data_IF_634348087292
#
_entry.id   IF_634348087292
#
_cell.length_a   1.000
_cell.length_b   1.000
_cell.length_c   1.000
_cell.angle_alpha   90.00
_cell.angle_beta   90.00
_cell.angle_gamma   90.00
#
_symmetry.space_group_name_H-M   'P 1'
#
loop_
_entity.id
_entity.type
_entity.pdbx_description
1 polymer ?
#
# COMPACT_ATOMS: atom_id res chain seq x y z
N UNK A 1 4.40 11.69 21.67
CA UNK A 1 4.44 11.36 19.97
C UNK A 1 3.95 10.33 19.69
N UNK A 2 2.63 9.62 20.36
CA UNK A 2 1.51 8.74 20.21
C UNK A 2 0.27 9.22 19.49
N UNK A 3 -0.29 10.33 20.08
CA UNK A 3 -1.21 11.18 19.77
C UNK A 3 -0.50 12.06 18.34
N UNK A 4 0.25 12.51 18.06
CA UNK A 4 0.86 13.02 16.59
C UNK A 4 0.84 11.78 15.77
N UNK A 5 0.88 10.86 15.48
CA UNK A 5 0.54 9.53 14.37
C UNK A 5 -1.04 9.35 14.75
N UNK A 6 -1.57 9.10 15.41
CA UNK A 6 -3.18 9.18 15.33
C UNK A 6 -3.58 10.42 14.49
N UNK A 7 -3.68 11.58 15.00
CA UNK A 7 -3.51 12.55 14.35
C UNK A 7 -3.46 12.72 12.86
N UNK A 8 -1.96 12.43 12.58
CA UNK A 8 -1.59 12.23 10.86
C UNK A 8 -2.45 11.36 10.14
N UNK A 9 -2.66 10.43 10.86
CA UNK A 9 -3.29 9.17 9.92
C UNK A 9 -4.93 9.61 9.76
N UNK A 10 -5.46 10.09 11.02
CA UNK A 10 -7.03 10.65 11.53
C UNK A 10 -7.17 12.34 9.73
N UNK A 11 -6.00 13.11 9.79
CA UNK A 11 -5.48 14.02 8.61
C UNK A 11 -6.10 13.46 7.64
N UNK A 12 -5.12 12.26 7.51
CA UNK A 12 -4.94 11.58 6.12
C UNK A 12 -6.47 10.72 6.20
N UNK A 13 -7.24 10.18 6.56
CA UNK A 13 -8.13 9.56 6.35
C UNK A 13 -9.60 10.58 6.28
N UNK A 14 -9.60 12.20 6.48
CA UNK A 14 -10.03 12.88 6.30
C UNK A 14 -9.95 13.19 4.67
N UNK A 15 -8.83 13.74 4.04
CA UNK A 15 -8.23 13.75 2.92
C UNK A 15 -8.25 13.25 2.07
N UNK A 16 -8.45 11.98 2.57
CA UNK A 16 -8.97 10.62 1.43
C UNK A 16 -10.69 10.46 1.08
N UNK A 17 -11.32 10.74 2.26
CA UNK A 17 -12.58 11.10 2.34
C UNK A 17 -12.97 12.36 1.41
N UNK A 18 -12.19 13.13 1.69
CA UNK A 18 -12.85 14.82 0.77
C UNK A 18 -12.73 13.95 -0.88
N UNK A 19 -11.10 13.46 -0.90
CA UNK A 19 -11.07 13.22 -2.32
C UNK A 19 -12.32 12.36 -3.08
N UNK A 20 -12.10 11.06 -2.31
CA UNK A 20 -13.08 10.35 -2.91
C UNK A 20 -14.92 11.12 -2.90
N UNK A 21 -15.20 12.15 -2.20
CA UNK A 21 -16.58 13.13 -1.88
C UNK A 21 -16.33 14.23 -3.27
N UNK A 22 -15.03 14.61 -3.53
CA UNK A 22 -15.18 16.03 -4.61
C UNK A 22 -15.00 15.11 -6.15
N UNK A 23 -14.32 13.69 -6.13
CA UNK A 23 -14.38 13.23 -7.36
C UNK A 23 -15.77 12.19 -7.66
N UNK A 24 -16.51 12.18 -6.53
CA UNK A 24 -18.38 11.97 -6.56
C UNK A 24 -19.38 12.65 -7.09
N UNK A 25 -18.98 13.73 -5.86
CA UNK A 25 -20.03 14.77 -6.35
C UNK A 25 -20.05 16.21 -6.97
N UNK A 26 -18.84 16.49 -7.30
CA UNK A 26 -17.87 17.64 -7.58
C UNK A 26 -18.00 17.85 -8.84
N UNK A 27 -16.86 16.54 -9.40
CA UNK A 27 -16.46 16.40 -10.90
C UNK A 27 -17.80 15.60 -11.72
N UNK A 28 -18.64 16.05 -12.57
CA UNK A 28 -19.45 15.47 -13.07
C UNK A 28 -18.66 15.61 -14.76
N UNK A 29 -17.67 14.19 -14.90
CA UNK A 29 -17.12 14.69 -16.58
C UNK A 29 -16.22 13.31 -16.65
N UNK A 30 -15.44 12.90 -17.75
CA UNK A 30 -14.57 11.58 -18.26
C UNK A 30 -13.67 11.29 -17.49
N UNK A 31 -13.37 9.94 -16.74
CA UNK A 31 -11.89 9.42 -16.20
C UNK A 31 -11.38 10.09 -14.92
N UNK A 32 -11.56 11.46 -14.48
CA UNK A 32 -11.14 12.18 -13.39
C UNK A 32 -11.32 11.72 -12.13
N UNK A 33 -13.28 11.55 -11.81
CA UNK A 33 -13.47 11.17 -10.89
C UNK A 33 -12.88 9.75 -10.79
N UNK A 34 -13.34 8.97 -11.39
CA UNK A 34 -12.61 7.60 -11.10
C UNK A 34 -11.07 7.42 -10.51
N UNK A 35 -10.21 7.92 -11.13
CA UNK A 35 -9.16 8.08 -10.51
C UNK A 35 -9.28 8.65 -9.21
N UNK A 36 -9.82 10.22 -8.79
CA UNK A 36 -9.58 10.94 -7.65
C UNK A 36 -10.49 9.87 -6.56
N UNK A 37 -11.48 8.76 -6.91
CA UNK A 37 -11.78 7.83 -6.27
C UNK A 37 -11.19 6.85 -6.05
N UNK A 38 -10.44 6.42 -6.79
CA UNK A 38 -9.49 4.81 -7.22
C UNK A 38 -8.42 5.36 -5.36
N UNK A 39 -7.89 6.26 -5.67
CA UNK A 39 -6.66 7.26 -5.24
C UNK A 39 -7.22 7.27 -3.81
N UNK A 40 -8.15 8.16 -3.51
CA UNK A 40 -9.24 8.32 -2.19
C UNK A 40 -9.36 6.84 -1.64
N UNK A 41 -10.04 5.84 -2.04
CA UNK A 41 -10.22 4.32 -1.24
C UNK A 41 -9.26 4.18 -1.10
N UNK A 42 -8.10 3.95 -1.95
CA UNK A 42 -6.82 3.27 -1.72
C UNK A 42 -5.94 4.09 -0.22
N UNK A 43 -5.97 5.19 -0.48
CA UNK A 43 -5.47 5.95 0.95
C UNK A 43 -6.39 5.47 1.97
N UNK A 44 -7.42 6.04 2.30
CA UNK A 44 -8.38 5.31 3.05
C UNK A 44 -8.19 4.70 3.99
N UNK A 45 -8.43 3.15 3.15
CA UNK A 45 -8.07 1.87 3.21
C UNK A 45 -6.86 1.83 4.64
N UNK A 46 -6.07 2.40 3.84
CA UNK A 46 -4.47 2.53 4.35
C UNK A 46 -4.31 2.92 6.08
N UNK A 47 -5.32 4.02 5.43
CA UNK A 47 -4.77 5.01 6.47
C UNK A 47 -5.78 4.25 8.26
N UNK A 48 -7.23 3.93 7.90
CA UNK A 48 -8.16 3.14 8.93
C UNK A 48 -7.82 1.76 8.99
N UNK A 49 -7.06 1.57 8.45
CA UNK A 49 -6.26 0.01 8.84
C UNK A 49 -4.95 0.72 9.96
N UNK A 50 -4.46 1.37 9.15
CA UNK A 50 -3.37 1.86 11.10
C UNK A 50 -3.77 2.81 11.56
N UNK A 51 -5.21 3.35 11.92
CA UNK A 51 -5.81 3.72 13.16
C UNK A 51 -6.51 2.50 14.17
N UNK A 52 -6.83 1.15 13.28
CA UNK A 52 -7.31 0.34 14.24
C UNK A 52 -6.02 -0.02 14.58
N UNK A 53 -4.77 -0.95 14.45
CA UNK A 53 -3.70 -1.00 14.49
C UNK A 53 -3.76 -0.05 16.17
N UNK A 54 -3.71 0.78 16.15
CA UNK A 54 -2.69 1.90 16.95
C UNK A 54 -4.06 1.64 18.32
N UNK A 55 -5.59 1.65 17.55
CA UNK A 55 -6.24 1.57 18.71
C UNK A 55 -6.13 0.60 19.37
N UNK A 56 -6.11 -0.76 18.57
CA UNK A 56 -6.28 -2.21 19.61
C UNK A 56 -5.01 -2.18 20.26
N UNK A 57 -3.81 -1.71 20.10
CA UNK A 57 -2.55 -1.34 20.70
C UNK A 57 -2.98 -0.60 21.56
N UNK A 58 -3.96 0.39 21.62
CA UNK A 58 -3.98 1.05 22.74
C UNK A 58 -5.39 0.56 24.31
N UNK A 59 -6.08 -0.15 23.68
CA UNK A 59 -7.07 -1.09 24.70
C UNK A 59 -6.46 -1.96 25.15
N UNK A 60 -4.86 -2.93 24.66
CA UNK A 60 -4.45 -3.66 24.35
C UNK A 60 -3.21 -3.53 25.09
N UNK A 61 -2.03 -3.34 26.16
CA UNK A 61 -0.82 -3.08 26.77
C UNK A 61 -0.04 -4.30 26.75
N UNK A 62 -0.75 -5.55 27.02
CA UNK A 62 -0.33 -6.63 26.92
C UNK A 62 -0.33 -6.97 25.47
N UNK A 63 -0.98 -6.59 24.34
CA UNK A 63 -0.54 -7.17 22.94
C UNK A 63 0.30 -6.10 22.31
N UNK A 64 0.50 -4.79 22.69
CA UNK A 64 1.44 -4.17 22.14
C UNK A 64 3.03 -4.35 22.80
N UNK A 65 3.16 -4.53 24.10
CA UNK A 65 4.43 -5.46 24.78
C UNK A 65 4.59 -6.21 23.82
N UNK A 66 3.99 -7.51 23.89
CA UNK A 66 3.76 -8.65 22.61
C UNK A 66 5.04 -8.30 21.63
N UNK A 67 4.07 -7.60 21.05
CA UNK A 67 3.81 -7.44 19.68
C UNK A 67 5.53 -6.11 19.30
N UNK A 68 5.94 -5.95 20.57
CA UNK A 68 7.40 -5.13 20.69
C UNK A 68 8.31 -6.04 20.14
N UNK A 69 8.05 -7.08 21.33
CA UNK A 69 9.28 -7.78 21.53
C UNK A 69 9.31 -9.20 20.37
N UNK A 70 8.00 -9.27 19.85
CA UNK A 70 8.28 -10.36 19.02
C UNK A 70 8.79 -9.33 16.92
N UNK A 71 8.60 -8.37 16.83
CA UNK A 71 9.19 -7.18 15.92
C UNK A 71 10.79 -7.51 16.49
N UNK A 72 11.22 -7.33 17.57
CA UNK A 72 12.81 -7.37 17.59
C UNK A 72 13.17 -8.58 17.89
N UNK A 73 12.32 -9.75 18.12
CA UNK A 73 12.65 -11.22 17.72
C UNK A 73 13.49 -11.11 15.70
N UNK A 74 14.84 -11.57 16.14
CA UNK A 74 15.69 -12.43 14.34
C UNK A 74 14.90 -13.34 13.85
N UNK A 75 14.45 -14.06 14.55
CA UNK A 75 13.97 -15.33 13.87
C UNK A 75 12.71 -14.68 13.39
N UNK A 76 11.50 -14.02 13.95
CA UNK A 76 10.60 -13.43 13.74
C UNK A 76 10.88 -12.23 12.50
N UNK A 77 11.75 -11.81 12.65
CA UNK A 77 12.27 -10.88 11.31
C UNK A 77 12.57 -11.34 9.97
N UNK A 78 13.49 -12.79 10.22
CA UNK A 78 13.78 -13.69 9.36
C UNK A 78 12.79 -14.23 8.65
N UNK A 79 11.46 -14.88 9.36
CA UNK A 79 10.20 -15.48 8.54
C UNK A 79 9.51 -14.35 8.09
N UNK A 80 9.75 -13.14 8.98
CA UNK A 80 8.71 -12.25 8.26
C UNK A 80 9.59 -11.76 6.79
N UNK A 81 10.68 -11.44 7.06
CA UNK A 81 11.33 -10.78 5.66
C UNK A 81 11.41 -12.10 4.44
N UNK A 82 11.09 -13.49 4.66
CA UNK A 82 11.08 -14.99 3.85
C UNK A 82 9.47 -14.28 4.01
N UNK A 83 8.37 -14.22 4.12
CA UNK A 83 6.90 -14.20 3.52
C UNK A 83 7.07 -12.96 2.83
N UNK A 84 7.58 -11.90 3.10
CA UNK A 84 7.55 -10.86 2.22
C UNK A 84 8.51 -11.21 0.56
N UNK A 85 9.29 -11.71 0.85
CA UNK A 85 10.36 -12.22 -0.43
C UNK A 85 9.21 -12.99 -1.12
N UNK A 86 8.72 -13.70 -0.64
CA UNK A 86 7.70 -14.99 -1.10
C UNK A 86 6.23 -14.33 -1.81
N UNK A 87 5.91 -13.18 -0.87
CA UNK A 87 5.41 -12.25 -1.98
C UNK A 87 5.38 -11.99 -2.60
N UNK A 88 6.44 -10.94 -2.83
CA UNK A 88 6.89 -10.31 -3.70
C UNK A 88 6.93 -11.10 -5.29
N UNK A 89 7.40 -12.18 -5.05
CA UNK A 89 7.50 -13.13 -6.47
C UNK A 89 6.52 -13.51 -6.47
N UNK A 90 5.12 -13.23 -5.80
CA UNK A 90 3.68 -13.96 -5.91
C UNK A 90 3.37 -12.53 -7.05
N UNK A 91 3.70 -11.43 -6.30
CA UNK A 91 2.90 -10.25 -6.30
C UNK A 91 3.37 -10.01 -8.34
N UNK A 92 4.73 -10.78 -8.39
CA UNK A 92 5.11 -10.42 -10.12
C UNK A 92 4.01 -10.97 -10.81
N UNK A 93 3.97 -12.30 -10.27
CA UNK A 93 3.29 -13.40 -11.09
C UNK A 93 1.86 -12.64 -11.36
N UNK A 94 1.19 -12.27 -10.05
CA UNK A 94 -0.32 -12.08 -10.00
C UNK A 94 -0.81 -10.40 -10.74
N UNK A 95 0.60 -9.46 -11.17
CA UNK A 95 0.37 -8.55 -11.68
C UNK A 95 0.34 -8.18 -13.32
N UNK A 96 1.39 -9.62 -13.66
CA UNK A 96 1.61 -10.01 -15.34
C UNK A 96 0.42 -10.71 -15.47
N UNK A 97 -0.37 -11.49 -14.66
CA UNK A 97 -1.65 -12.22 -15.64
C UNK A 97 -2.85 -11.17 -15.03
N UNK A 98 -2.88 -10.12 -14.09
CA UNK A 98 -3.67 -9.16 -14.30
C UNK A 98 -3.60 -8.06 -15.31
N UNK A 99 -2.35 -8.26 -15.89
CA UNK A 99 -2.21 -7.12 -17.29
C UNK A 99 -2.56 -7.90 -18.61
N UNK A 100 -2.36 -8.80 -18.30
CA UNK A 100 -2.67 -9.60 -19.12
C UNK A 100 -4.43 -9.69 -19.80
N UNK A 101 -5.03 -10.04 -18.48
CA UNK A 101 -6.34 -9.53 -18.21
C UNK A 101 -7.31 -8.79 -19.16
N UNK A 102 -6.72 -7.61 -18.84
CA UNK A 102 -6.71 -5.87 -19.40
C UNK A 102 -6.57 -5.91 -20.78
N UNK A 103 -5.54 -6.80 -20.87
CA UNK A 103 -5.40 -6.70 -22.74
C UNK A 103 -6.56 -7.50 -23.26
N UNK A 104 -6.86 -8.62 -22.82
CA UNK A 104 -8.06 -9.53 -23.43
C UNK A 104 -9.22 -8.50 -22.83
N UNK A 105 -9.73 -7.70 -21.81
CA UNK A 105 -10.77 -6.68 -22.45
C UNK A 105 -10.81 -5.47 -22.68
N UNK A 106 -9.53 -5.32 -23.96
CA UNK A 106 -9.63 -4.67 -24.78
C UNK A 106 -9.93 -3.10 -23.42
N UNK A 107 -8.82 -3.09 -22.60
CA UNK A 107 -8.36 -1.79 -21.91
C UNK A 107 -8.15 -0.98 -22.68
N UNK A 108 -8.38 0.60 -22.21
CA UNK A 108 -7.48 1.45 -22.74
C UNK A 108 -6.05 1.54 -22.93
N UNK A 109 -5.20 1.37 -23.72
CA UNK A 109 -3.52 1.42 -24.02
C UNK A 109 -2.70 2.09 -23.08
N UNK A 110 -3.05 3.31 -22.51
CA UNK A 110 -2.93 4.27 -21.46
C UNK A 110 -2.81 3.71 -20.02
N UNK A 111 -4.07 2.59 -19.87
CA UNK A 111 -4.13 2.13 -18.48
C UNK A 111 -3.34 1.15 -18.32
N UNK A 112 -2.84 -0.12 -19.46
CA UNK A 112 -2.52 -0.49 -19.82
C UNK A 112 -0.77 -0.52 -19.69
N UNK A 113 -0.67 1.16 -19.93
CA UNK A 113 0.95 1.08 -20.01
C UNK A 113 1.10 1.77 -18.76
N UNK A 114 0.28 2.10 -17.82
CA UNK A 114 0.60 2.67 -16.62
C UNK A 114 0.50 1.69 -15.80
N UNK A 115 -0.35 0.55 -16.10
CA UNK A 115 -0.01 -0.30 -15.22
C UNK A 115 1.40 -1.24 -15.21
N UNK A 116 1.65 -1.48 -16.31
CA UNK A 116 3.53 -1.43 -16.60
C UNK A 116 4.47 -0.95 -16.35
N UNK A 117 4.36 0.49 -16.49
CA UNK A 117 4.91 1.24 -15.50
C UNK A 117 5.19 1.47 -13.80
N UNK A 118 3.70 1.08 -12.81
CA UNK A 118 3.92 1.06 -12.45
C UNK A 118 4.52 -0.77 -11.48
N UNK A 119 4.44 -1.47 -12.40
CA UNK A 119 5.37 -2.38 -12.58
C UNK A 119 6.94 -2.74 -12.56
N UNK A 120 7.06 -1.75 -13.46
CA UNK A 120 8.70 -1.53 -13.49
C UNK A 120 9.20 -0.26 -12.23
N UNK A 121 8.39 0.11 -11.95
CA UNK A 121 8.68 0.87 -10.80
C UNK A 121 8.90 0.57 -9.42
N UNK A 122 8.07 -1.35 -9.33
CA UNK A 122 8.52 -1.99 -8.59
C UNK A 122 9.89 -2.92 -8.29
N UNK A 123 10.14 -3.26 -9.47
CA UNK A 123 11.01 -3.59 -9.83
C UNK A 123 12.50 -2.70 -9.88
N UNK A 124 12.40 -1.49 -10.16
CA UNK A 124 13.34 -0.29 -10.08
C UNK A 124 13.43 -0.05 -8.89
N UNK A 125 12.43 -0.43 -7.85
CA UNK A 125 12.99 0.05 -6.67
C UNK A 125 13.85 -1.46 -5.93
N UNK A 126 13.35 -2.76 -6.01
CA UNK A 126 13.99 -4.21 -5.95
C UNK A 126 15.54 -4.01 -6.30
N UNK A 127 15.92 -3.78 -7.59
CA UNK A 127 16.88 -3.71 -8.18
C UNK A 127 17.65 -2.31 -7.14
N UNK A 128 17.41 -1.51 -7.04
CA UNK A 128 17.98 -0.39 -6.25
C UNK A 128 18.49 -0.75 -4.80
N UNK A 129 17.29 -0.96 -4.42
CA UNK A 129 18.03 -1.70 -2.77
C UNK A 129 18.41 -3.18 -3.18
N UNK A 130 18.51 -3.80 -4.08
CA UNK A 130 19.23 -4.85 -3.69
C UNK A 130 21.25 -4.92 -4.60
N UNK A 131 21.24 -3.45 -5.72
CA UNK A 131 22.44 -3.17 -5.57
C UNK A 131 23.13 -2.44 -4.13
N UNK A 132 22.23 -1.87 -3.71
CA UNK A 132 22.99 -0.87 -2.35
C UNK A 132 23.05 -2.24 -1.30
N UNK A 133 22.61 -3.25 -0.71
CA UNK A 133 22.64 -3.74 -0.15
C UNK A 133 23.65 -4.72 -0.20
N UNK A 134 23.66 -5.08 -1.30
CA UNK A 134 25.09 -6.17 -1.79
C UNK A 134 26.46 -4.98 -2.00
N UNK A 135 26.35 -3.73 -2.01
CA UNK A 135 27.37 -3.40 -1.20
C UNK A 135 27.31 -3.21 0.01
N UNK A 136 26.60 -2.55 0.93
CA UNK A 136 26.61 -2.32 2.54
C UNK A 136 26.75 -3.35 3.27
N UNK A 137 26.38 -4.73 2.64
CA UNK A 137 26.65 -6.27 3.47
C UNK A 137 27.50 -6.82 2.81
#
# INVERSE_FOLDING_TARGET
>A
MKNKKIKIYLALTVLAAIFVAIGKFVITGNTIPGLLIGIGAGLFGLSLAQIIVIAIAEKNPEYKRKASIEEKDERNIAINNNAKAKGFDAMGYILTILMLIFVFLNADLSIILLLVFAYLLVYGVFIFYLYKYSKEM
#
